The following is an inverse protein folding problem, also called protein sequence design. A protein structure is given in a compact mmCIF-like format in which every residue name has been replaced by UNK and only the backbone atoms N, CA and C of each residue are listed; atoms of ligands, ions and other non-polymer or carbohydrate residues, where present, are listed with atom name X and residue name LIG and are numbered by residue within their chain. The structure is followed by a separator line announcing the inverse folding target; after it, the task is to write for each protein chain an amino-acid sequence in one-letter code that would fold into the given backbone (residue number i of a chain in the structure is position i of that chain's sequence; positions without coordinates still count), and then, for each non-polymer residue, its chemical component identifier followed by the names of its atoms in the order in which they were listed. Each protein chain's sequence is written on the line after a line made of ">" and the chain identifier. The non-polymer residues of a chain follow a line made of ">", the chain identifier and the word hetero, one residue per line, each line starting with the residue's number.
data_IF_170396403145
#
_entry.id   IF_170396403145
#
_cell.length_a   1.000
_cell.length_b   1.000
_cell.length_c   1.000
_cell.angle_alpha   90.00
_cell.angle_beta   90.00
_cell.angle_gamma   90.00
#
_symmetry.space_group_name_H-M   'P 1'
#
loop_
_entity.id
_entity.type
_entity.pdbx_description
1 polymer ?
#
# COMPACT_ATOMS: atom_id res chain seq x y z
N UNK A 1 19.93 12.68 30.14
CA UNK A 1 19.12 13.14 30.39
C UNK A 1 18.20 13.05 31.62
N UNK A 2 17.81 14.55 32.32
CA UNK A 2 17.68 14.11 33.66
C UNK A 2 17.12 15.23 34.55
N UNK A 3 15.94 15.02 35.34
CA UNK A 3 14.98 16.12 36.26
C UNK A 3 14.96 16.19 37.12
N UNK A 4 15.11 17.13 38.25
CA UNK A 4 14.63 17.26 39.36
C UNK A 4 13.58 17.01 39.99
N UNK A 5 13.32 16.04 40.57
CA UNK A 5 11.41 15.88 41.24
C UNK A 5 11.71 15.73 42.89
N UNK A 6 10.72 15.57 43.42
CA UNK A 6 10.52 15.59 44.90
C UNK A 6 11.21 14.24 45.40
N UNK A 7 11.68 12.84 44.84
CA UNK A 7 12.61 12.12 45.07
C UNK A 7 13.72 12.30 45.24
N UNK A 8 14.25 13.18 44.30
CA UNK A 8 15.55 13.85 44.06
C UNK A 8 15.72 13.66 42.58
N UNK A 9 16.78 13.90 42.01
CA UNK A 9 17.40 14.25 40.21
C UNK A 9 17.56 12.14 40.05
N UNK A 10 16.32 12.26 38.57
CA UNK A 10 16.50 11.23 38.21
C UNK A 10 16.05 11.15 36.57
N UNK A 11 15.66 10.11 36.20
CA UNK A 11 14.47 10.04 34.72
C UNK A 11 13.53 9.10 35.06
N UNK A 12 12.69 9.16 34.03
CA UNK A 12 11.56 7.66 34.41
C UNK A 12 11.64 6.58 33.73
N UNK A 13 11.33 5.85 34.05
CA UNK A 13 11.18 4.23 33.87
C UNK A 13 10.44 3.97 32.58
N UNK A 14 10.47 3.13 31.93
CA UNK A 14 10.47 2.69 30.51
C UNK A 14 8.74 2.84 30.56
N UNK A 15 8.21 2.30 31.60
CA UNK A 15 6.66 2.05 31.51
C UNK A 15 5.74 3.10 31.76
N UNK A 16 6.54 3.86 32.99
CA UNK A 16 5.36 4.78 33.56
C UNK A 16 5.29 6.05 32.18
N UNK A 17 6.36 6.18 31.16
CA UNK A 17 6.23 7.44 30.45
C UNK A 17 4.67 7.09 29.69
N UNK A 18 4.71 5.93 29.24
CA UNK A 18 3.44 5.69 28.50
C UNK A 18 1.88 5.65 29.07
N UNK A 19 2.03 5.00 30.25
CA UNK A 19 0.73 5.34 31.43
C UNK A 19 0.72 6.82 31.44
N UNK A 20 1.59 7.94 31.90
CA UNK A 20 1.42 9.21 32.03
C UNK A 20 1.00 9.99 30.84
N UNK A 21 1.41 9.83 29.62
CA UNK A 21 1.18 10.49 28.93
C UNK A 21 -0.01 10.17 28.18
N UNK A 22 -0.42 8.44 27.96
CA UNK A 22 -1.28 8.14 27.79
C UNK A 22 -2.90 8.86 27.92
N UNK A 23 -2.89 8.61 29.40
CA UNK A 23 -3.95 9.40 30.54
C UNK A 23 -4.17 11.08 30.44
N UNK A 24 -2.93 11.50 30.41
CA UNK A 24 -2.75 12.92 29.87
C UNK A 24 -3.62 13.67 28.68
N UNK A 25 -3.50 12.65 27.89
CA UNK A 25 -4.09 12.80 26.38
C UNK A 25 -5.37 12.36 25.70
N UNK A 26 -5.65 11.56 26.33
CA UNK A 26 -6.74 9.91 26.06
C UNK A 26 -7.83 10.20 26.81
N UNK A 27 -7.04 10.53 28.39
CA UNK A 27 -8.18 10.33 29.85
C UNK A 27 -8.31 8.79 29.88
N UNK A 28 -8.97 8.39 30.81
CA UNK A 28 -9.20 7.03 31.04
C UNK A 28 -11.00 6.81 31.19
N UNK A 29 -11.17 5.19 30.92
CA UNK A 29 -10.79 4.56 29.83
C UNK A 29 -10.54 5.30 28.53
N UNK A 30 -9.40 5.31 27.61
CA UNK A 30 -9.41 5.00 26.30
C UNK A 30 -10.06 3.95 24.97
N UNK A 31 -10.15 4.20 24.15
CA UNK A 31 -10.68 3.07 22.93
C UNK A 31 -9.69 1.77 22.47
N UNK A 32 -8.23 2.02 22.59
CA UNK A 32 -7.36 0.88 21.63
C UNK A 32 -6.09 1.65 22.03
N UNK A 33 -5.28 0.61 22.91
CA UNK A 33 -3.94 0.78 23.11
C UNK A 33 -3.19 -0.54 22.22
N UNK A 34 -2.24 0.19 21.67
CA UNK A 34 -1.56 -1.54 20.04
C UNK A 34 -0.03 -1.71 21.02
N UNK A 35 0.50 -2.30 19.88
CA UNK A 35 1.93 -2.35 20.47
C UNK A 35 2.58 -4.23 19.77
N UNK A 36 3.67 -4.35 19.97
CA UNK A 36 4.01 -5.54 19.62
C UNK A 36 3.64 -6.71 20.43
N UNK A 37 3.26 -8.03 20.11
CA UNK A 37 3.26 -9.19 21.03
C UNK A 37 4.42 -9.48 22.25
N UNK A 38 5.73 -8.62 22.44
CA UNK A 38 6.40 -8.64 23.10
C UNK A 38 6.27 -7.39 24.12
N UNK A 39 5.50 -6.78 23.59
CA UNK A 39 5.17 -5.53 25.05
C UNK A 39 4.13 -5.93 25.71
N UNK A 40 3.36 -7.18 25.68
CA UNK A 40 2.35 -7.77 26.32
C UNK A 40 2.81 -7.80 27.45
N UNK A 41 4.03 -8.51 28.09
CA UNK A 41 4.63 -8.54 29.21
C UNK A 41 6.25 -7.85 28.71
N UNK A 42 6.74 -7.32 29.88
CA UNK A 42 5.96 -6.96 31.06
C UNK A 42 5.46 -5.47 30.77
N UNK A 43 5.63 -4.62 29.45
CA UNK A 43 5.26 -3.36 29.82
C UNK A 43 3.76 -3.18 29.31
N UNK A 44 3.02 -3.41 28.97
CA UNK A 44 1.41 -3.13 28.64
C UNK A 44 0.76 -3.79 30.04
N UNK A 45 1.25 -4.84 30.33
CA UNK A 45 0.91 -5.40 31.79
C UNK A 45 1.41 -4.17 33.28
N UNK A 46 2.79 -3.97 32.87
CA UNK A 46 3.23 -2.55 34.09
C UNK A 46 2.03 -1.34 33.82
N UNK A 47 1.66 -1.31 32.32
CA UNK A 47 0.96 0.20 32.55
C UNK A 47 -0.38 0.15 32.65
N UNK A 48 -1.04 -0.98 32.38
CA UNK A 48 -2.41 -1.45 33.03
C UNK A 48 -2.17 -1.21 35.18
N UNK A 49 -1.04 -2.03 35.58
CA UNK A 49 -0.78 -2.26 36.54
C UNK A 49 -0.75 -0.09 37.15
N UNK A 50 -0.54 0.39 36.64
CA UNK A 50 -0.06 1.74 36.52
C UNK A 50 -1.25 2.52 36.60
N UNK A 51 -1.72 2.68 35.67
CA UNK A 51 -2.86 3.27 35.39
C UNK A 51 -3.91 2.76 36.09
N UNK A 52 -4.54 1.39 36.68
CA UNK A 52 -5.64 1.38 36.97
C UNK A 52 -5.67 0.46 38.65
N UNK A 53 -4.23 1.08 38.72
CA UNK A 53 -4.34 1.38 40.75
C UNK A 53 -5.20 1.86 41.61
N UNK A 54 -5.77 2.69 40.76
CA UNK A 54 -6.72 3.70 41.28
C UNK A 54 -8.04 3.35 41.04
N UNK A 55 -8.15 2.44 40.77
CA UNK A 55 -9.59 1.56 40.48
C UNK A 55 -10.27 1.98 38.80
N UNK A 56 -9.95 2.83 38.22
CA UNK A 56 -10.22 3.03 37.04
C UNK A 56 -10.16 2.43 35.91
N UNK A 57 -10.98 1.76 34.95
CA UNK A 57 -10.05 1.15 33.54
C UNK A 57 -8.96 2.00 32.90
N UNK A 58 -8.26 1.27 32.07
CA UNK A 58 -7.38 1.88 31.38
C UNK A 58 -8.15 1.56 29.94
N UNK A 59 -7.94 0.80 29.24
CA UNK A 59 -8.01 0.59 28.03
C UNK A 59 -9.07 -0.35 27.51
N UNK A 60 -9.94 -0.56 26.78
CA UNK A 60 -10.81 -1.33 26.23
C UNK A 60 -10.49 -2.16 25.46
N UNK A 61 -9.62 -2.09 24.59
CA UNK A 61 -9.57 -2.91 23.60
C UNK A 61 -7.36 -2.82 23.33
N UNK A 62 -7.22 -3.90 23.45
CA UNK A 62 -5.55 -4.37 23.46
C UNK A 62 -5.18 -4.92 22.09
N UNK A 63 -4.14 -4.12 21.10
CA UNK A 63 -4.11 -4.85 19.76
C UNK A 63 -2.92 -4.99 19.82
N UNK A 64 -2.21 -6.39 19.57
CA UNK A 64 -0.63 -6.46 19.14
C UNK A 64 -0.70 -7.82 17.93
N UNK A 65 0.42 -6.88 17.24
CA UNK A 65 0.95 -7.38 16.04
C UNK A 65 1.87 -8.39 16.32
N UNK A 66 2.33 -9.60 15.84
CA UNK A 66 2.74 -10.70 15.73
C UNK A 66 4.15 -10.06 15.32
N UNK A 67 5.52 -11.16 15.11
CA UNK A 67 6.68 -10.97 15.28
C UNK A 67 7.50 -11.00 13.87
N UNK A 68 8.02 -9.88 13.26
CA UNK A 68 8.59 -10.39 12.10
C UNK A 68 9.42 -11.12 11.89
N UNK A 69 9.71 -12.19 11.28
CA UNK A 69 10.65 -13.08 10.71
C UNK A 69 11.63 -12.38 9.81
N UNK A 70 13.05 -13.00 9.24
CA UNK A 70 13.74 -12.72 8.33
C UNK A 70 14.39 -14.30 7.88
N UNK A 71 13.45 -14.57 6.79
CA UNK A 71 14.34 -15.72 6.16
C UNK A 71 13.88 -17.07 7.23
N UNK A 72 12.49 -17.12 7.67
CA UNK A 72 12.56 -17.76 8.99
C UNK A 72 13.03 -17.82 10.34
N UNK A 73 13.62 -16.68 10.50
CA UNK A 73 14.52 -16.66 11.91
C UNK A 73 14.02 -15.00 12.60
N UNK A 74 14.01 -15.15 13.76
CA UNK A 74 13.84 -14.04 14.58
C UNK A 74 14.83 -12.89 14.32
N UNK A 75 14.70 -11.56 13.62
CA UNK A 75 15.47 -10.30 13.57
C UNK A 75 16.22 -10.38 14.67
N UNK A 76 17.99 -10.22 14.57
CA UNK A 76 19.08 -9.61 15.14
C UNK A 76 19.80 -9.30 15.22
N UNK A 77 20.66 -8.47 15.54
CA UNK A 77 21.98 -7.76 14.29
C UNK A 77 23.24 -9.05 14.71
N UNK A 78 23.30 -9.69 15.62
CA UNK A 78 24.14 -11.15 15.63
C UNK A 78 24.26 -12.21 14.43
N UNK A 79 22.89 -12.17 14.02
CA UNK A 79 22.61 -12.89 12.81
C UNK A 79 22.37 -12.19 11.62
N UNK A 80 22.78 -11.20 11.92
CA UNK A 80 22.86 -10.39 10.12
C UNK A 80 21.79 -10.39 9.56
N UNK A 81 20.86 -10.86 9.93
CA UNK A 81 19.88 -10.65 9.23
C UNK A 81 18.63 -9.79 10.05
N UNK A 82 19.15 -8.35 10.83
CA UNK A 82 18.43 -7.10 10.41
C UNK A 82 18.77 -5.96 9.92
N UNK A 83 17.28 -5.43 8.86
CA UNK A 83 17.59 -4.37 8.55
C UNK A 83 16.40 -3.38 8.45
N UNK A 84 17.04 -2.29 8.32
CA UNK A 84 16.60 -0.94 8.85
C UNK A 84 15.75 -0.59 7.00
N UNK A 85 14.80 0.00 7.05
CA UNK A 85 14.24 1.05 5.82
C UNK A 85 15.06 1.34 4.43
N UNK A 86 16.28 1.75 5.74
CA UNK A 86 17.05 2.67 5.23
C UNK A 86 18.31 1.58 4.35
N UNK A 87 18.33 0.39 4.41
CA UNK A 87 19.42 -0.33 4.07
C UNK A 87 18.53 -0.77 3.18
N UNK A 88 17.15 -1.40 3.41
CA UNK A 88 16.47 -1.77 2.27
C UNK A 88 16.01 -0.73 0.67
N UNK A 89 16.05 0.25 1.58
CA UNK A 89 15.92 1.60 0.28
C UNK A 89 17.35 1.63 -0.28
N UNK A 90 18.85 1.80 -0.22
CA UNK A 90 19.87 1.77 -0.47
C UNK A 90 20.77 0.73 -1.44
N UNK A 91 19.85 -0.70 -1.09
CA UNK A 91 19.57 -1.71 -1.71
C UNK A 91 18.75 -1.45 -3.38
N UNK A 92 18.06 -0.51 -3.18
CA UNK A 92 17.29 -0.78 -4.72
C UNK A 92 16.23 -1.27 -4.15
N UNK A 93 15.42 -1.48 -3.01
CA UNK A 93 14.00 -2.38 -3.11
C UNK A 93 13.12 -0.71 -3.56
N UNK A 94 11.85 -1.69 -3.95
CA UNK A 94 10.85 -0.52 -3.97
C UNK A 94 10.33 -0.28 -2.92
N UNK A 95 10.59 0.95 -1.90
CA UNK A 95 9.34 1.58 -0.76
C UNK A 95 7.48 0.36 -0.94
N UNK A 96 7.40 0.60 -2.07
CA UNK A 96 5.47 0.01 -2.33
C UNK A 96 5.66 -1.74 -1.82
N UNK A 97 7.15 -2.23 -2.95
CA UNK A 97 7.16 -3.55 -2.41
C UNK A 97 7.10 -4.37 -0.90
N UNK A 98 8.27 -3.32 -0.19
CA UNK A 98 8.17 -3.17 1.04
C UNK A 98 6.77 -3.28 1.59
N UNK A 99 6.22 -1.97 1.83
CA UNK A 99 4.91 -1.99 2.43
C UNK A 99 4.28 -2.57 2.17
N UNK A 100 3.99 -3.38 0.62
CA UNK A 100 3.00 -4.21 0.53
C UNK A 100 3.52 -5.83 1.06
N UNK A 101 4.88 -5.79 1.32
CA UNK A 101 5.32 -7.41 2.02
C UNK A 101 4.66 -7.09 2.88
N UNK A 102 4.60 -6.01 3.67
CA UNK A 102 4.26 -5.76 5.58
C UNK A 102 2.74 -6.16 5.47
N UNK A 103 2.49 -5.80 4.72
CA UNK A 103 0.95 -5.72 4.55
C UNK A 103 -0.22 -7.23 4.12
N UNK A 104 0.91 -7.60 3.83
CA UNK A 104 0.30 -8.67 2.56
C UNK A 104 -0.28 -9.95 4.16
N UNK A 105 0.21 -9.99 4.99
CA UNK A 105 -0.03 -11.08 6.49
C UNK A 105 -0.66 -9.87 7.14
N UNK A 106 -2.17 -11.16 8.04
CA UNK A 106 -2.91 -10.92 9.12
C UNK A 106 -1.99 -10.43 10.25
N UNK A 107 -2.26 -8.91 11.15
CA UNK A 107 -1.06 -8.77 11.98
C UNK A 107 -0.89 -9.60 12.91
N UNK A 108 -1.50 -9.99 13.43
CA UNK A 108 -1.89 -11.24 14.71
C UNK A 108 -1.08 -12.49 14.09
N UNK A 109 -0.71 -12.56 12.99
CA UNK A 109 0.12 -13.38 12.40
C UNK A 109 2.01 -12.91 12.13
N UNK A 110 2.55 -14.57 12.29
CA UNK A 110 3.64 -13.98 12.10
C UNK A 110 4.28 -13.71 10.50
N UNK A 111 5.12 -13.09 9.95
CA UNK A 111 5.07 -13.06 8.59
C UNK A 111 6.63 -13.20 8.41
N UNK A 112 6.93 -13.69 7.51
CA UNK A 112 8.20 -14.30 7.02
C UNK A 112 8.81 -12.68 5.98
N UNK A 113 9.31 -12.01 6.51
CA UNK A 113 10.13 -10.79 5.39
C UNK A 113 11.49 -11.93 4.66
N UNK A 114 11.56 -12.02 3.18
CA UNK A 114 12.65 -11.86 2.58
C UNK A 114 12.70 -11.23 1.07
N UNK A 115 13.82 -10.89 0.95
CA UNK A 115 14.41 -10.06 0.00
C UNK A 115 13.75 -10.71 -1.18
N UNK A 116 13.29 -12.32 -1.50
CA UNK A 116 12.94 -13.01 -2.77
C UNK A 116 11.85 -12.14 -2.99
N UNK A 117 10.91 -11.98 -2.08
CA UNK A 117 9.78 -11.51 -2.26
C UNK A 117 9.47 -10.63 -2.49
N UNK A 118 10.46 -9.69 -2.16
CA UNK A 118 10.85 -7.84 -2.85
C UNK A 118 10.91 -8.40 -4.35
N UNK A 119 11.50 -8.92 -4.89
CA UNK A 119 11.89 -8.91 -6.12
C UNK A 119 10.43 -9.26 -7.26
N UNK A 120 9.77 -10.09 -6.37
CA UNK A 120 8.29 -10.44 -7.11
C UNK A 120 7.20 -9.52 -6.94
N UNK A 121 7.13 -8.93 -5.60
CA UNK A 121 5.91 -8.05 -5.49
C UNK A 121 5.84 -6.66 -6.69
N UNK A 122 7.25 -6.46 -6.71
CA UNK A 122 6.79 -5.29 -7.91
C UNK A 122 5.67 -5.11 -8.84
N UNK A 123 5.94 -6.50 -9.80
CA UNK A 123 4.57 -7.24 -10.80
C UNK A 123 3.89 -7.10 -10.16
N UNK A 124 3.33 -7.04 -8.87
CA UNK A 124 1.69 -6.77 -8.19
C UNK A 124 1.54 -5.61 -8.30
N UNK A 125 3.00 -4.38 -7.77
CA UNK A 125 2.31 -2.94 -7.47
C UNK A 125 2.08 -2.80 -9.14
N UNK A 126 2.97 -2.94 -9.92
CA UNK A 126 2.61 -2.51 -11.62
C UNK A 126 0.72 -2.92 -12.15
N UNK A 127 0.61 -4.24 -11.88
CA UNK A 127 -0.69 -4.47 -11.84
C UNK A 127 -2.10 -3.76 -11.27
N UNK A 128 -1.23 -2.81 -10.32
CA UNK A 128 -2.73 -1.87 -9.87
C UNK A 128 -2.43 -0.99 -10.63
N UNK A 129 -1.14 -0.10 -10.73
CA UNK A 129 -0.93 1.05 -11.17
C UNK A 129 -1.78 0.73 -12.99
N UNK A 130 -1.26 -0.45 -13.70
CA UNK A 130 -1.88 -0.48 -14.78
C UNK A 130 -3.22 -0.77 -14.69
N UNK A 131 -3.99 -1.19 -14.05
CA UNK A 131 -5.79 -1.05 -13.73
C UNK A 131 -5.86 -0.02 -13.74
N UNK A 132 -5.49 1.18 -13.23
CA UNK A 132 -5.79 2.66 -12.37
C UNK A 132 -5.51 3.45 -14.28
N UNK A 133 -4.14 2.83 -14.92
CA UNK A 133 -3.99 3.64 -16.35
C UNK A 133 -5.54 3.36 -17.41
N UNK A 134 -5.72 2.03 -16.87
CA UNK A 134 -6.53 1.69 -18.01
C UNK A 134 -8.16 1.85 -17.64
N UNK A 135 -8.06 2.41 -16.43
CA UNK A 135 -9.46 3.21 -15.60
C UNK A 135 -9.55 4.36 -16.74
N UNK A 136 -8.26 4.95 -16.39
CA UNK A 136 -8.42 6.61 -16.93
C UNK A 136 -9.12 6.38 -18.49
N UNK A 137 -7.85 5.35 -19.46
CA UNK A 137 -7.95 5.61 -20.40
C UNK A 137 -9.23 5.29 -20.98
N UNK A 138 -9.99 4.58 -20.36
CA UNK A 138 -11.90 4.17 -20.58
C UNK A 138 -12.79 4.88 -19.86
N UNK A 139 -12.36 5.77 -19.17
CA UNK A 139 -12.80 6.84 -18.69
C UNK A 139 -12.68 8.63 -19.67
N UNK A 140 -12.10 8.73 -20.53
CA UNK A 140 -11.39 10.00 -21.40
C UNK A 140 -12.59 10.45 -21.45
N UNK A 141 -13.89 9.83 -22.27
CA UNK A 141 -14.63 10.16 -22.85
C UNK A 141 -16.02 10.34 -22.42
N UNK A 142 -16.45 10.87 -21.13
CA UNK A 142 -17.69 11.28 -20.75
C UNK A 142 -18.21 12.51 -20.09
N UNK A 143 -19.27 13.51 -19.72
CA UNK A 143 -19.40 14.40 -18.82
C UNK A 143 -19.63 13.94 -17.13
N UNK A 144 -19.42 15.09 -16.55
CA UNK A 144 -19.53 14.70 -15.03
C UNK A 144 -20.66 14.06 -14.17
N UNK A 145 -21.56 13.61 -15.24
CA UNK A 145 -22.88 13.43 -14.57
C UNK A 145 -23.76 12.51 -14.73
N UNK A 146 -22.91 11.40 -15.43
CA UNK A 146 -23.30 9.94 -16.19
C UNK A 146 -23.74 8.54 -14.96
N UNK A 147 -24.21 8.18 -15.03
CA UNK A 147 -24.57 7.09 -13.86
C UNK A 147 -23.90 6.09 -14.62
N UNK A 148 -22.96 4.74 -13.67
CA UNK A 148 -22.81 3.89 -14.01
C UNK A 148 -23.91 2.75 -14.32
N UNK A 149 -23.51 1.83 -15.78
CA UNK A 149 -24.38 0.29 -16.06
C UNK A 149 -24.53 -0.32 -14.72
N UNK A 150 -25.96 -0.90 -14.86
CA UNK A 150 -26.20 -2.12 -14.00
C UNK A 150 -25.31 -2.96 -13.20
N UNK A 151 -24.93 -3.90 -13.91
CA UNK A 151 -23.74 -4.85 -13.62
C UNK A 151 -22.41 -4.46 -13.35
N UNK A 152 -22.22 -3.17 -13.74
CA UNK A 152 -20.76 -2.53 -12.94
C UNK A 152 -21.10 -1.77 -11.77
N UNK A 153 -22.32 -1.16 -11.34
CA UNK A 153 -22.58 -0.78 -10.39
C UNK A 153 -22.61 -1.79 -9.07
N UNK A 154 -23.32 -3.35 -9.45
CA UNK A 154 -23.31 -4.60 -8.84
C UNK A 154 -21.70 -5.04 -8.00
N UNK A 155 -21.02 -4.95 -9.35
CA UNK A 155 -19.41 -5.35 -9.29
C UNK A 155 -18.99 -4.23 -8.14
N UNK A 156 -19.21 -3.40 -8.31
CA UNK A 156 -18.92 -1.99 -7.43
C UNK A 156 -19.24 -2.45 -6.31
N UNK A 157 -20.79 -2.41 -6.09
CA UNK A 157 -20.93 -2.48 -4.62
C UNK A 157 -20.70 -4.19 -4.32
N UNK A 158 -20.55 -5.19 -4.35
CA UNK A 158 -20.47 -6.02 -3.98
C UNK A 158 -18.92 -6.66 -3.50
N UNK A 159 -17.91 -5.51 -4.25
CA UNK A 159 -15.99 -5.31 -3.94
C UNK A 159 -16.27 -4.42 -2.62
N UNK A 160 -16.97 -3.19 -2.67
CA UNK A 160 -16.75 -2.64 -1.55
C UNK A 160 -17.38 -3.48 -0.30
N UNK A 161 -18.55 -4.26 -0.35
CA UNK A 161 -19.09 -4.92 0.92
C UNK A 161 -18.04 -5.95 1.26
N UNK A 162 -17.54 -6.77 0.49
CA UNK A 162 -16.47 -7.71 0.66
C UNK A 162 -14.88 -6.99 1.21
N UNK A 163 -14.59 -5.97 0.65
CA UNK A 163 -13.45 -5.26 1.41
C UNK A 163 -13.81 -4.77 2.61
N UNK A 164 -15.16 -4.17 2.74
CA UNK A 164 -15.29 -3.53 4.08
C UNK A 164 -15.60 -4.36 5.10
N UNK A 165 -16.55 -6.05 4.76
CA UNK A 165 -16.50 -7.15 5.62
C UNK A 165 -15.63 -7.69 5.98
N UNK A 166 -14.60 -7.76 4.98
CA UNK A 166 -12.99 -8.26 5.25
C UNK A 166 -11.77 -7.32 6.40
N UNK A 167 -12.05 -5.88 6.55
CA UNK A 167 -11.31 -5.17 7.14
C UNK A 167 -12.14 -4.98 8.51
N UNK A 168 -13.38 -5.11 8.83
CA UNK A 168 -14.40 -5.60 9.91
C UNK A 168 -14.16 -6.50 10.67
N UNK A 169 -13.61 -7.68 10.35
CA UNK A 169 -13.56 -9.05 10.42
C UNK A 169 -11.93 -8.55 10.80
N UNK A 170 -11.50 -8.04 12.02
CA UNK A 170 -10.44 -8.08 12.77
C UNK A 170 -9.15 -7.59 11.83
N UNK A 171 -9.51 -6.19 10.67
CA UNK A 171 -8.82 -6.35 9.51
C UNK A 171 -7.82 -7.17 8.77
N UNK A 172 -8.53 -8.34 8.87
CA UNK A 172 -8.23 -9.56 7.62
C UNK A 172 -7.86 -8.83 6.19
N UNK A 173 -6.78 -8.67 6.09
CA UNK A 173 -5.93 -7.81 4.91
C UNK A 173 -5.71 -9.00 4.07
N UNK A 174 -5.80 -10.51 3.87
CA UNK A 174 -5.55 -11.30 3.22
C UNK A 174 -7.17 -11.35 2.34
N UNK A 175 -8.05 -11.39 2.72
CA UNK A 175 -9.37 -11.27 2.23
C UNK A 175 -10.06 -10.10 1.60
N UNK A 176 -9.28 -9.16 2.25
CA UNK A 176 -9.72 -7.76 2.01
C UNK A 176 -8.66 -7.61 0.12
N UNK A 177 -7.53 -8.31 0.17
CA UNK A 177 -6.68 -8.48 -1.14
C UNK A 177 -7.36 -8.72 -2.18
N UNK A 178 -8.06 -10.16 -1.14
CA UNK A 178 -8.49 -11.19 -2.76
C UNK A 178 -9.91 -10.76 -3.05
N UNK A 179 -10.59 -9.10 -2.38
CA UNK A 179 -11.82 -8.72 -3.05
C UNK A 179 -11.41 -7.37 -4.10
N UNK A 180 -10.41 -6.83 -4.19
CA UNK A 180 -9.74 -6.27 -4.69
C UNK A 180 -8.97 -6.79 -5.94
N UNK A 181 -8.46 -8.19 -5.87
CA UNK A 181 -7.97 -8.45 -7.07
C UNK A 181 -9.06 -8.98 -8.05
N UNK A 182 -10.03 -10.00 -7.33
CA UNK A 182 -11.24 -10.03 -7.57
C UNK A 182 -11.95 -9.53 -8.70
N UNK A 183 -11.93 -7.90 -8.09
CA UNK A 183 -12.91 -6.39 -8.39
C UNK A 183 -11.97 -6.05 -9.98
N UNK A 184 -10.63 -6.12 -9.85
CA UNK A 184 -9.74 -5.80 -10.71
C UNK A 184 -10.34 -6.85 -11.93
N UNK A 185 -9.89 -7.79 -11.33
CA UNK A 185 -9.90 -8.83 -12.99
C UNK A 185 -11.12 -8.86 -13.48
N UNK A 186 -12.58 -8.64 -12.24
CA UNK A 186 -14.13 -8.36 -13.41
C UNK A 186 -13.91 -7.18 -14.00
N UNK A 187 -13.45 -6.10 -13.85
CA UNK A 187 -13.77 -5.10 -14.54
C UNK A 187 -12.42 -5.02 -15.80
N UNK A 188 -11.19 -5.42 -15.72
CA UNK A 188 -10.26 -6.04 -16.67
C UNK A 188 -10.62 -6.14 -17.99
N UNK A 189 -11.56 -7.51 -17.71
CA UNK A 189 -12.55 -8.33 -18.50
C UNK A 189 -13.66 -7.56 -18.85
N UNK A 190 -14.32 -6.29 -18.35
CA UNK A 190 -15.14 -5.95 -19.23
C UNK A 190 -14.33 -4.73 -20.14
N UNK A 191 -13.37 -4.11 -20.03
CA UNK A 191 -12.60 -3.44 -20.66
C UNK A 191 -11.91 -4.20 -21.98
N UNK A 192 -11.59 -5.10 -21.45
CA UNK A 192 -11.37 -6.13 -22.73
C UNK A 192 -12.19 -6.64 -23.90
N UNK A 193 -13.97 -6.17 -23.33
CA UNK A 193 -14.82 -6.81 -24.32
C UNK A 193 -15.43 -5.71 -25.09
N UNK A 194 -14.64 -4.25 -24.31
CA UNK A 194 -15.76 -3.35 -24.84
C UNK A 194 -16.56 -2.77 -23.99
N UNK A 195 -17.10 -3.62 -22.77
CA UNK A 195 -18.40 -3.05 -22.01
C UNK A 195 -18.09 -2.50 -20.83
N UNK A 196 -17.16 -1.30 -21.21
CA UNK A 196 -16.66 -0.63 -19.86
C UNK A 196 -17.17 0.34 -20.29
N UNK A 197 -18.30 1.57 -19.82
CA UNK A 197 -18.53 2.91 -20.19
C UNK A 197 -17.87 3.81 -19.66
N UNK A 198 -17.45 5.31 -20.01
CA UNK A 198 -16.63 6.03 -19.34
C UNK A 198 -16.88 6.41 -17.56
N UNK A 199 -18.58 6.57 -17.59
CA UNK A 199 -19.15 6.48 -16.24
C UNK A 199 -18.73 4.93 -15.29
N UNK A 200 -18.89 3.91 -15.82
CA UNK A 200 -18.16 2.80 -15.07
C UNK A 200 -16.55 2.84 -14.72
N UNK A 201 -16.08 3.31 -15.71
CA UNK A 201 -14.72 3.44 -15.26
C UNK A 201 -14.04 4.42 -14.34
N UNK A 202 -14.85 5.69 -14.19
CA UNK A 202 -15.08 6.80 -13.20
C UNK A 202 -15.16 6.04 -12.07
N UNK A 203 -16.58 5.42 -12.15
CA UNK A 203 -17.08 4.58 -10.65
C UNK A 203 -15.97 3.44 -10.30
N UNK A 204 -15.54 2.95 -10.86
CA UNK A 204 -14.37 2.37 -10.63
C UNK A 204 -13.21 2.49 -9.80
N UNK A 205 -12.50 3.87 -10.54
CA UNK A 205 -11.78 4.59 -10.14
C UNK A 205 -12.34 5.00 -8.90
N UNK A 206 -13.01 5.56 -8.60
CA UNK A 206 -13.23 6.01 -7.28
C UNK A 206 -13.50 4.57 -6.04
N UNK A 207 -13.60 3.78 -6.47
CA UNK A 207 -13.59 2.62 -5.67
C UNK A 207 -12.71 2.49 -5.12
N UNK A 208 -11.47 2.41 -6.64
CA UNK A 208 -10.04 1.76 -6.26
C UNK A 208 -9.52 2.97 -5.60
N UNK A 209 -9.29 3.81 -5.76
CA UNK A 209 -8.87 5.42 -4.60
C UNK A 209 -9.42 4.88 -3.46
N UNK A 210 -10.43 4.75 -3.19
CA UNK A 210 -11.30 4.28 -1.58
C UNK A 210 -10.69 2.92 -1.02
N UNK A 211 -10.12 1.98 -1.96
CA UNK A 211 -9.51 0.79 -1.22
C UNK A 211 -7.77 1.51 -1.20
N UNK A 212 -7.15 2.20 -2.12
CA UNK A 212 -6.10 2.71 -1.61
C UNK A 212 -5.82 4.12 -0.06
N UNK A 213 -7.08 4.62 -0.27
CA UNK A 213 -6.83 5.16 0.89
C UNK A 213 -6.34 4.32 2.61
N UNK A 214 -6.98 2.94 2.57
CA UNK A 214 -6.49 1.83 2.95
C UNK A 214 -5.53 1.24 3.25
N UNK A 215 -4.94 0.76 2.30
CA UNK A 215 -3.57 -0.02 1.52
C UNK A 215 -2.53 0.78 1.49
N UNK A 216 -2.94 2.08 0.58
CA UNK A 216 -1.25 2.94 0.49
C UNK A 216 -0.74 2.70 -0.37
N UNK A 217 -0.95 1.62 -1.90
CA UNK A 217 -0.06 0.91 -2.25
C UNK A 217 0.00 2.10 -3.89
N UNK A 218 -1.06 2.81 -4.15
CA UNK A 218 -0.89 3.38 -5.65
C UNK A 218 -0.35 4.43 -5.36
N UNK A 219 -1.27 5.28 -4.54
CA UNK A 219 -0.88 6.95 -3.99
C UNK A 219 0.14 7.45 -3.69
N UNK A 220 1.08 6.24 -3.91
CA UNK A 220 2.74 6.68 -3.72
C UNK A 220 3.70 6.41 -5.11
N UNK A 221 2.99 6.95 -6.47
CA UNK A 221 2.83 7.68 -6.84
C UNK A 221 3.58 9.39 -6.56
N UNK A 222 4.55 8.84 -6.26
CA UNK A 222 5.38 10.15 -6.72
C UNK A 222 4.99 10.21 -8.66
N UNK A 223 4.40 10.61 -8.62
CA UNK A 223 4.58 11.49 -10.29
C UNK A 223 5.87 12.22 -10.20
N UNK A 224 6.60 11.83 -10.32
CA UNK A 224 7.81 12.75 -10.94
C UNK A 224 6.90 12.78 -12.78
N UNK A 225 6.42 14.11 -12.80
CA UNK A 225 5.83 14.42 -14.19
C UNK A 225 6.68 13.64 -15.05
N UNK A 226 5.70 12.81 -15.63
CA UNK A 226 6.36 11.80 -16.66
C UNK A 226 7.35 12.54 -17.51
N UNK A 227 9.05 12.64 -17.61
CA UNK A 227 9.53 14.05 -18.40
C UNK A 227 9.29 14.57 -19.38
N UNK A 228 9.13 15.54 -19.83
CA UNK A 228 8.88 16.06 -21.20
C UNK A 228 9.43 15.34 -21.80
N UNK A 229 10.64 15.25 -21.94
CA UNK A 229 11.48 14.13 -22.82
C UNK A 229 11.15 12.78 -23.18
N UNK A 230 10.40 11.91 -22.02
CA UNK A 230 9.53 10.89 -22.22
C UNK A 230 8.44 10.95 -23.10
N UNK A 231 7.81 11.87 -23.03
CA UNK A 231 6.33 11.85 -23.97
C UNK A 231 6.57 12.40 -25.59
N UNK A 232 7.69 13.13 -25.35
CA UNK A 232 8.67 13.62 -26.56
C UNK A 232 9.23 12.33 -27.51
N UNK A 233 9.71 11.57 -27.34
CA UNK A 233 10.43 10.31 -27.25
C UNK A 233 9.40 9.18 -27.67
N UNK A 234 8.35 9.25 -26.74
CA UNK A 234 6.95 8.42 -27.56
C UNK A 234 6.79 9.20 -28.56
N UNK A 235 6.08 9.71 -28.88
CA UNK A 235 6.19 10.93 -30.18
C UNK A 235 7.16 10.80 -31.46
N UNK A 236 8.38 11.09 -31.23
CA UNK A 236 8.83 10.78 -31.66
C UNK A 236 9.31 9.25 -32.34
N UNK A 237 8.99 8.53 -31.29
CA UNK A 237 8.83 6.78 -32.00
C UNK A 237 7.58 6.26 -32.35
N UNK A 238 6.72 7.01 -32.46
CA UNK A 238 4.93 6.90 -33.39
C UNK A 238 5.62 7.32 -34.56
N UNK A 239 6.19 9.04 -34.51
CA UNK A 239 6.36 9.39 -35.73
C UNK A 239 7.48 8.59 -36.67
N UNK A 240 8.56 8.11 -35.97
CA UNK A 240 9.73 6.87 -36.89
C UNK A 240 8.54 5.73 -37.31
N UNK A 241 8.05 4.83 -36.97
CA UNK A 241 6.88 3.94 -37.14
C UNK A 241 6.41 4.57 -38.01
N UNK A 242 5.64 5.53 -38.10
CA UNK A 242 5.05 5.72 -39.10
C UNK A 242 5.69 6.36 -40.63
N UNK A 243 7.04 6.53 -40.51
CA UNK A 243 8.23 6.87 -41.72
C UNK A 243 8.53 5.82 -42.04
N UNK A 244 8.25 4.26 -41.57
CA UNK A 244 8.76 3.23 -41.49
C UNK A 244 10.36 3.55 -41.26
N UNK A 245 10.71 4.11 -40.48
CA UNK A 245 12.36 3.84 -39.75
C UNK A 245 12.47 3.42 -38.59
N UNK A 246 12.33 1.92 -38.37
CA UNK A 246 12.66 0.61 -37.66
C UNK A 246 13.67 1.06 -36.74
N UNK A 247 14.65 1.04 -37.04
CA UNK A 247 15.75 1.50 -36.70
C UNK A 247 15.66 2.77 -35.81
N UNK A 248 15.56 3.90 -35.77
CA UNK A 248 15.51 4.93 -35.27
C UNK A 248 14.33 4.76 -34.29
N UNK A 249 12.92 3.32 -34.56
CA UNK A 249 11.86 3.50 -33.56
C UNK A 249 12.77 2.62 -32.35
N UNK A 250 13.71 1.29 -32.78
CA UNK A 250 14.30 0.49 -31.80
C UNK A 250 15.48 0.85 -31.33
N UNK A 251 15.76 2.47 -31.60
CA UNK A 251 17.02 3.08 -30.60
C UNK A 251 15.99 3.73 -29.37
N UNK A 252 15.09 4.57 -30.21
CA UNK A 252 14.23 5.67 -28.51
C UNK A 252 13.54 4.69 -27.88
N UNK A 253 13.33 3.31 -28.52
CA UNK A 253 12.45 2.10 -27.28
C UNK A 253 13.26 1.88 -26.35
N UNK A 254 14.83 2.10 -26.96
CA UNK A 254 16.16 1.31 -25.87
C UNK A 254 15.89 2.24 -25.07
N UNK A 255 16.03 3.56 -25.26
CA UNK A 255 16.56 4.83 -24.73
C UNK A 255 15.14 4.65 -23.59
N UNK A 256 13.82 4.83 -23.99
CA UNK A 256 12.86 4.86 -23.05
C UNK A 256 12.99 3.42 -22.31
N UNK A 257 13.45 2.48 -22.32
CA UNK A 257 13.97 1.25 -21.45
C UNK A 257 14.76 1.72 -20.57
N UNK A 258 15.89 2.60 -21.00
CA UNK A 258 16.68 2.92 -20.08
C UNK A 258 16.53 4.00 -19.10
N UNK A 259 15.27 4.67 -19.75
CA UNK A 259 14.76 5.87 -18.82
C UNK A 259 13.17 4.90 -17.72
N UNK A 260 13.69 3.94 -17.86
CA UNK A 260 12.55 3.02 -16.36
C UNK A 260 10.98 3.30 -17.54
N UNK A 261 10.96 3.31 -18.83
CA UNK A 261 9.74 3.03 -19.55
C UNK A 261 9.88 2.07 -20.43
N UNK A 262 8.59 1.17 -20.45
CA UNK A 262 8.67 0.53 -21.92
C UNK A 262 7.30 0.77 -22.43
N UNK A 263 7.22 0.93 -23.65
CA UNK A 263 6.22 0.91 -24.55
C UNK A 263 5.57 0.19 -25.34
N UNK A 264 4.03 -0.14 -25.63
CA UNK A 264 3.52 -0.82 -25.98
C UNK A 264 2.46 -0.77 -26.65
N UNK A 265 2.63 -1.02 -28.41
CA UNK A 265 1.95 -0.70 -29.28
C UNK A 265 0.92 -0.83 -29.45
N UNK A 266 -0.17 -0.20 -28.91
CA UNK A 266 -1.80 -0.54 -29.00
C UNK A 266 -2.54 0.13 -30.62
N UNK A 267 -3.64 -0.47 -31.27
CA UNK A 267 -4.34 0.15 -32.30
C UNK A 267 -4.66 1.74 -31.66
N UNK A 268 -4.87 2.21 -30.51
CA UNK A 268 -5.30 3.48 -30.36
C UNK A 268 -4.30 4.57 -30.33
N UNK A 269 -3.27 3.72 -30.23
CA UNK A 269 -1.62 4.48 -30.08
C UNK A 269 -0.12 3.89 -29.13
N UNK A 270 0.71 4.45 -29.11
CA UNK A 270 1.82 3.55 -28.15
C UNK A 270 1.02 4.19 -26.59
N UNK A 271 0.94 3.05 -25.88
CA UNK A 271 0.89 2.88 -24.42
C UNK A 271 2.22 3.40 -23.71
N UNK A 272 2.47 4.51 -22.65
CA UNK A 272 3.80 4.33 -21.97
C UNK A 272 3.04 3.30 -20.87
N UNK A 273 4.30 2.77 -20.50
CA UNK A 273 4.26 2.04 -18.83
C UNK A 273 5.44 1.78 -18.17
N UNK A 274 5.71 2.76 -16.76
CA UNK A 274 6.88 3.22 -16.21
C UNK A 274 7.33 1.42 -15.65
N UNK A 275 8.82 1.00 -15.45
CA UNK A 275 9.85 -0.25 -15.39
C UNK A 275 9.86 -0.24 -13.47
#
# INVERSE_FOLDING_TARGET
>A
VCWNTELGRGRPGWHIECSAMSTKHLGQPFDIHTGGVDLIFPHHTNEIAQSEACGVKFVNFWLHNEHLLVNGQKMSKSLGNFFTLRDLLAKGYDPMAIRYQLLSVHYRQQLNFTEKALLQIPATIQRFRDFMIRLHEAGSDDPNDAQPGKATSELISEAAERFENSMDDDLNISAALAAVFTFMREINRRIDRGHLTPPDANAASKLMNRFDRVLGLIASGGGEEIPARVTELVEARAEARKRKDFESADHIRDELHDMGFVVEDTPEGPRLKEI
#
